data_IF_682565216781
#
_entry.id   IF_682565216781
#
_cell.length_a   1.000
_cell.length_b   1.000
_cell.length_c   1.000
_cell.angle_alpha   90.00
_cell.angle_beta   90.00
_cell.angle_gamma   90.00
#
_symmetry.space_group_name_H-M   'P 1'
#
loop_
_entity.id
_entity.type
_entity.pdbx_description
1 polymer ?
#
# COMPACT_ATOMS: atom_id res chain seq x y z
N UNK A 1 5.95 -32.90 -0.16
CA UNK A 1 6.83 -32.34 -1.30
C UNK A 1 6.33 -30.77 -1.45
N UNK A 2 5.19 -30.50 -1.86
CA UNK A 2 4.78 -28.84 -2.72
C UNK A 2 5.13 -27.55 -1.06
N UNK A 3 4.59 -28.16 0.04
CA UNK A 3 4.79 -27.01 0.73
C UNK A 3 5.62 -27.20 1.45
N UNK A 4 7.51 -27.67 1.43
CA UNK A 4 8.21 -27.21 1.97
C UNK A 4 9.15 -26.46 1.35
N UNK A 5 8.85 -26.86 -0.41
CA UNK A 5 9.59 -26.01 -1.25
C UNK A 5 8.94 -24.55 -1.38
N UNK A 6 7.60 -24.66 -1.07
CA UNK A 6 6.99 -22.86 -0.75
C UNK A 6 7.32 -22.33 0.33
N UNK A 7 7.75 -23.32 1.26
CA UNK A 7 8.10 -22.14 2.57
C UNK A 7 9.87 -21.77 2.04
N UNK A 8 10.50 -23.11 1.65
CA UNK A 8 12.07 -22.62 1.36
C UNK A 8 11.92 -21.58 0.44
N UNK A 9 11.03 -21.22 -0.73
CA UNK A 9 11.54 -20.64 -1.76
C UNK A 9 10.63 -19.03 -1.04
N UNK A 10 9.53 -18.74 0.34
CA UNK A 10 9.58 -17.92 0.81
C UNK A 10 10.61 -17.35 1.32
N UNK A 11 11.05 -18.17 2.49
CA UNK A 11 12.32 -17.59 2.96
C UNK A 11 13.69 -17.30 2.85
N UNK A 12 13.90 -17.99 1.28
CA UNK A 12 14.99 -17.48 0.56
C UNK A 12 14.75 -15.69 -0.29
N UNK A 13 13.26 -15.91 -0.45
CA UNK A 13 12.58 -14.53 -1.12
C UNK A 13 12.86 -13.27 0.28
N UNK A 14 12.43 -13.81 1.23
CA UNK A 14 12.90 -12.65 2.49
C UNK A 14 14.27 -12.44 2.86
N UNK A 15 14.77 -13.56 3.07
CA UNK A 15 16.25 -13.01 2.85
C UNK A 15 17.66 -12.45 1.99
N UNK A 16 16.58 -12.66 0.51
CA UNK A 16 17.19 -12.09 -0.48
C UNK A 16 17.18 -10.16 -0.40
N UNK A 17 15.45 -9.92 0.11
CA UNK A 17 14.76 -8.89 0.51
C UNK A 17 15.77 -8.00 1.65
N UNK A 18 16.41 -8.88 3.21
CA UNK A 18 17.55 -8.87 3.84
C UNK A 18 18.75 -8.34 3.40
N UNK A 19 18.97 -8.92 2.52
CA UNK A 19 20.10 -9.38 1.71
C UNK A 19 20.76 -7.73 1.16
N UNK A 20 19.67 -7.64 0.21
CA UNK A 20 19.56 -6.09 -0.44
C UNK A 20 19.65 -5.05 0.53
N UNK A 21 19.06 -5.13 1.51
CA UNK A 21 19.03 -4.31 2.56
C UNK A 21 20.27 -3.68 3.16
N UNK A 22 21.01 -5.06 3.29
CA UNK A 22 22.24 -5.15 3.79
C UNK A 22 23.68 -4.57 2.91
N UNK A 23 23.31 -4.72 1.85
CA UNK A 23 24.23 -4.89 0.80
C UNK A 23 24.20 -3.18 0.29
N UNK A 24 22.98 -2.56 0.08
CA UNK A 24 22.85 -0.67 0.32
C UNK A 24 22.74 -0.21 1.28
N UNK A 25 23.15 -0.66 2.41
CA UNK A 25 23.11 -0.21 4.03
C UNK A 25 24.03 0.87 3.70
N UNK A 26 24.39 1.92 4.75
CA UNK A 26 25.26 3.03 4.83
C UNK A 26 26.23 2.83 5.89
N UNK A 27 25.56 1.89 6.41
CA UNK A 27 26.13 1.29 8.10
C UNK A 27 26.03 0.34 8.22
N UNK A 28 26.69 -0.89 7.56
CA UNK A 28 26.36 -2.21 7.95
C UNK A 28 26.48 -2.59 9.26
N UNK A 29 27.59 -2.21 10.33
CA UNK A 29 28.13 -2.88 11.36
C UNK A 29 27.39 -1.92 12.52
N UNK A 30 26.39 -1.01 12.13
CA UNK A 30 25.59 -0.41 13.57
C UNK A 30 24.22 -1.51 13.03
N UNK A 31 23.77 -1.89 12.14
CA UNK A 31 22.19 -2.74 12.18
C UNK A 31 22.01 -3.26 13.18
N UNK A 32 20.85 -2.68 13.57
CA UNK A 32 20.58 -3.57 14.91
C UNK A 32 19.56 -5.08 14.44
N UNK A 33 20.39 -6.08 14.79
CA UNK A 33 20.28 -7.38 14.38
C UNK A 33 18.61 -7.59 15.43
N UNK A 34 18.84 -7.07 16.66
CA UNK A 34 17.47 -7.41 17.11
C UNK A 34 16.28 -6.86 17.14
N UNK A 35 16.45 -5.95 16.25
CA UNK A 35 15.13 -4.82 15.84
C UNK A 35 14.67 -5.76 14.65
N UNK A 36 15.78 -5.80 13.67
CA UNK A 36 15.11 -6.45 12.49
C UNK A 36 14.70 -8.26 12.51
N UNK A 37 15.47 -9.00 13.58
CA UNK A 37 14.74 -10.26 13.92
C UNK A 37 13.70 -9.89 14.94
N UNK A 38 13.18 -8.83 15.43
CA UNK A 38 11.72 -8.81 16.00
C UNK A 38 10.41 -8.42 15.10
N UNK A 39 11.76 -7.62 14.14
CA UNK A 39 10.03 -7.00 13.29
C UNK A 39 9.82 -8.21 12.11
N UNK A 40 10.66 -9.05 11.41
CA UNK A 40 10.41 -9.88 10.89
C UNK A 40 9.40 -11.16 11.43
N UNK A 41 9.76 -10.94 13.43
CA UNK A 41 8.92 -12.11 13.50
C UNK A 41 7.49 -11.49 13.87
N UNK A 42 7.20 -10.08 14.14
CA UNK A 42 5.75 -9.36 14.01
C UNK A 42 5.15 -9.62 12.83
N UNK A 43 6.02 -9.08 11.65
CA UNK A 43 5.12 -9.95 10.63
C UNK A 43 4.65 -11.15 10.10
N UNK A 44 5.70 -12.73 10.53
CA UNK A 44 5.05 -13.42 10.36
C UNK A 44 4.17 -14.54 11.43
N UNK A 45 4.46 -14.09 12.52
CA UNK A 45 3.35 -14.26 13.62
C UNK A 45 2.22 -13.22 13.14
N UNK A 46 1.57 -12.16 12.64
CA UNK A 46 0.37 -11.30 12.43
C UNK A 46 0.02 -12.22 11.61
N UNK A 47 0.87 -12.71 10.42
CA UNK A 47 0.03 -13.02 8.69
C UNK A 47 -0.30 -14.80 9.29
N UNK A 48 0.55 -15.30 10.01
CA UNK A 48 0.06 -16.43 10.91
C UNK A 48 -1.08 -16.48 11.56
N UNK A 49 -1.29 -15.30 12.26
CA UNK A 49 -2.52 -15.01 13.16
C UNK A 49 -3.79 -14.85 12.45
N UNK A 50 -3.67 -14.10 11.36
CA UNK A 50 -5.16 -13.65 10.61
C UNK A 50 -5.29 -14.69 9.33
N UNK A 51 -3.89 -15.35 9.29
CA UNK A 51 -4.25 -17.08 7.98
C UNK A 51 -4.93 -18.31 8.84
N UNK A 52 -4.27 -18.27 9.99
CA UNK A 52 -4.13 -20.07 10.28
C UNK A 52 -5.30 -19.69 11.85
N UNK A 53 -5.32 -18.83 12.45
CA UNK A 53 -5.99 -18.55 13.85
C UNK A 53 -7.43 -18.48 13.86
N UNK A 54 -8.25 -18.96 14.25
CA UNK A 54 -9.95 -19.05 13.66
C UNK A 54 -10.03 -17.02 14.39
N UNK A 55 -9.68 -17.10 15.53
CA UNK A 55 -10.33 -16.14 16.57
C UNK A 55 -9.47 -14.61 15.65
N UNK A 56 -8.60 -14.79 15.34
CA UNK A 56 -8.04 -13.32 14.15
C UNK A 56 -8.93 -13.66 12.89
N UNK A 57 -8.86 -14.45 12.19
CA UNK A 57 -9.78 -14.76 10.92
C UNK A 57 -11.21 -14.01 11.62
N UNK A 58 -11.68 -14.42 12.39
CA UNK A 58 -13.15 -13.76 13.02
C UNK A 58 -13.29 -12.64 13.13
N UNK A 59 -12.01 -11.87 13.87
CA UNK A 59 -11.71 -10.31 13.95
C UNK A 59 -12.16 -9.35 12.55
N UNK A 60 -11.05 -10.14 12.06
CA UNK A 60 -10.56 -9.66 10.70
C UNK A 60 -11.47 -9.80 9.62
N UNK A 61 -12.07 -10.80 9.35
CA UNK A 61 -13.55 -11.29 8.74
C UNK A 61 -14.38 -9.97 9.31
N UNK A 62 -14.76 -9.79 10.69
CA UNK A 62 -15.94 -8.66 11.00
C UNK A 62 -15.63 -7.55 10.39
N UNK A 63 -13.95 -7.16 10.84
CA UNK A 63 -13.63 -5.75 10.47
C UNK A 63 -13.64 -5.61 8.79
N UNK A 64 -13.02 -6.57 7.78
CA UNK A 64 -13.18 -6.56 6.44
C UNK A 64 -14.86 -6.25 5.76
N UNK A 65 -15.52 -6.88 6.75
CA UNK A 65 -17.15 -6.43 6.72
C UNK A 65 -17.86 -5.34 6.59
N UNK A 66 -17.36 -4.85 7.90
CA UNK A 66 -17.41 -3.28 8.02
C UNK A 66 -17.22 -2.68 7.38
N UNK A 67 -15.74 -2.74 7.00
CA UNK A 67 -15.21 -2.15 5.53
C UNK A 67 -15.82 -1.78 4.73
N UNK A 68 -16.51 -2.85 4.05
CA UNK A 68 -17.10 -3.13 2.87
C UNK A 68 -18.57 -2.57 3.04
N UNK A 69 -18.92 -2.41 4.31
CA UNK A 69 -20.35 -1.83 4.43
C UNK A 69 -19.92 -0.51 4.46
N UNK A 70 -19.01 0.25 5.23
CA UNK A 70 -18.39 1.78 5.02
C UNK A 70 -18.48 1.72 3.58
N UNK A 71 -17.93 1.19 2.79
CA UNK A 71 -17.94 1.59 1.47
C UNK A 71 -19.28 1.57 0.65
N UNK A 72 -20.34 0.60 1.29
CA UNK A 72 -21.66 0.67 0.63
C UNK A 72 -22.36 2.16 0.70
N UNK A 73 -22.16 2.27 2.13
CA UNK A 73 -22.74 3.67 2.81
C UNK A 73 -22.15 5.12 1.62
N UNK A 74 -21.13 4.87 1.60
CA UNK A 74 -20.36 5.85 0.64
C UNK A 74 -20.88 6.14 -0.69
N UNK A 75 -21.02 5.19 -1.04
CA UNK A 75 -21.88 4.51 -2.05
C UNK A 75 -23.18 5.19 -2.56
N UNK A 76 -24.32 5.14 -1.54
CA UNK A 76 -25.41 6.07 -1.52
C UNK A 76 -25.15 7.82 -1.89
N UNK A 77 -23.95 8.42 -1.32
CA UNK A 77 -23.52 9.48 -1.52
C UNK A 77 -22.87 9.86 -3.27
N UNK A 78 -22.35 8.91 -3.68
CA UNK A 78 -22.48 8.83 -4.75
C UNK A 78 -23.17 7.97 -6.42
N UNK A 79 -24.18 7.62 -5.48
CA UNK A 79 -25.30 7.47 -6.41
C UNK A 79 -26.12 8.49 -6.46
N UNK A 80 -26.52 9.48 -5.23
CA UNK A 80 -27.41 10.95 -5.15
C UNK A 80 -26.83 11.61 -5.76
N UNK A 81 -25.68 11.75 -5.81
CA UNK A 81 -24.90 12.87 -7.32
C UNK A 81 -24.61 12.19 -8.89
N UNK A 82 -24.51 11.20 -8.84
CA UNK A 82 -24.39 10.52 -10.38
C UNK A 82 -25.77 9.87 -10.80
N UNK A 83 -26.90 9.48 -9.82
CA UNK A 83 -27.49 8.33 -10.60
C UNK A 83 -27.17 7.14 -11.13
N UNK A 84 -27.51 6.86 -12.07
CA UNK A 84 -27.49 5.56 -13.23
C UNK A 84 -26.01 5.47 -13.07
N UNK A 85 -25.34 6.35 -13.14
CA UNK A 85 -23.70 6.63 -13.82
C UNK A 85 -22.92 5.99 -12.30
N UNK A 86 -23.79 5.53 -11.19
CA UNK A 86 -22.90 4.77 -10.27
C UNK A 86 -23.50 3.52 -10.27
N UNK A 87 -24.11 3.15 -11.17
CA UNK A 87 -24.97 1.62 -11.01
C UNK A 87 -23.52 0.94 -12.05
N UNK A 88 -22.79 -0.38 -11.97
CA UNK A 88 -22.00 -1.10 -12.47
C UNK A 88 -22.87 -1.70 -13.50
N UNK A 89 -24.11 -2.48 -13.40
CA UNK A 89 -25.16 -3.04 -13.77
C UNK A 89 -25.45 -2.60 -15.17
N UNK A 90 -24.98 -1.25 -15.43
CA UNK A 90 -25.93 -0.52 -16.24
C UNK A 90 -24.50 -1.14 -18.02
N UNK A 91 -25.33 -0.52 -19.39
CA UNK A 91 -24.52 -0.81 -20.24
C UNK A 91 -22.90 -0.35 -20.37
N UNK A 92 -23.09 0.67 -19.14
CA UNK A 92 -21.67 1.17 -19.37
C UNK A 92 -20.54 0.78 -18.61
N UNK A 93 -20.78 -0.34 -17.92
CA UNK A 93 -20.24 -0.91 -16.92
C UNK A 93 -19.59 -0.26 -15.79
N UNK A 94 -18.61 -0.45 -15.12
CA UNK A 94 -17.68 0.21 -14.16
C UNK A 94 -17.28 1.55 -14.25
N UNK A 95 -17.87 2.36 -13.71
CA UNK A 95 -16.95 3.71 -14.36
C UNK A 95 -15.96 4.16 -13.06
N UNK A 96 -14.71 3.88 -13.20
CA UNK A 96 -13.93 4.00 -12.66
C UNK A 96 -13.78 5.65 -12.06
N UNK A 97 -14.33 6.93 -12.56
CA UNK A 97 -13.97 8.12 -11.68
C UNK A 97 -15.48 8.39 -11.49
N UNK A 98 -16.29 8.10 -11.51
CA UNK A 98 -17.23 8.26 -10.80
C UNK A 98 -17.10 7.14 -9.80
N UNK A 99 -17.47 6.16 -9.44
CA UNK A 99 -17.19 4.88 -8.32
C UNK A 99 -16.14 5.16 -7.86
N UNK A 100 -15.25 5.02 -8.21
CA UNK A 100 -13.71 5.26 -7.29
C UNK A 100 -12.88 6.05 -6.69
N UNK A 101 -13.32 7.39 -7.81
CA UNK A 101 -12.28 8.81 -7.29
C UNK A 101 -13.59 9.17 -6.03
N UNK A 102 -14.91 9.04 -6.08
CA UNK A 102 -15.84 9.42 -4.76
C UNK A 102 -15.90 9.19 -3.45
N UNK A 103 -15.54 7.64 -3.85
CA UNK A 103 -14.90 6.99 -2.19
C UNK A 103 -13.77 7.64 -1.67
N UNK A 104 -12.68 7.96 -2.61
CA UNK A 104 -11.67 8.72 -2.15
C UNK A 104 -11.96 9.82 -1.28
N UNK A 105 -12.92 10.71 -1.94
CA UNK A 105 -13.61 12.06 -1.31
C UNK A 105 -14.43 11.90 0.47
N UNK A 106 -15.01 10.30 -0.49
CA UNK A 106 -15.97 10.11 1.06
C UNK A 106 -14.90 9.60 1.97
N UNK A 107 -13.89 8.96 2.33
CA UNK A 107 -12.92 8.15 2.89
C UNK A 107 -11.97 9.37 3.73
N UNK A 108 -11.52 10.11 2.66
CA UNK A 108 -10.44 11.61 3.20
C UNK A 108 -11.85 12.41 4.57
N UNK A 109 -12.70 12.77 3.88
CA UNK A 109 -13.96 13.18 4.87
C UNK A 109 -13.89 12.57 5.66
N UNK A 110 -14.18 11.79 6.17
CA UNK A 110 -14.23 10.34 7.07
C UNK A 110 -13.32 10.33 8.16
N UNK A 111 -11.82 10.66 7.42
CA UNK A 111 -10.59 10.28 8.38
C UNK A 111 -10.31 11.88 8.61
N UNK A 112 -10.76 12.83 8.01
CA UNK A 112 -11.26 14.24 9.18
C UNK A 112 -11.26 14.05 9.75
N UNK A 113 -12.98 13.36 9.87
CA UNK A 113 -13.95 13.49 11.31
C UNK A 113 -12.96 13.04 12.24
N UNK A 114 -12.69 11.29 12.14
CA UNK A 114 -11.95 10.64 13.06
C UNK A 114 -10.56 11.25 13.41
N UNK A 115 -10.24 12.03 13.14
CA UNK A 115 -8.80 12.66 13.57
C UNK A 115 -9.44 14.19 14.26
N UNK A 116 -10.52 14.94 13.77
CA UNK A 116 -11.21 16.06 14.34
C UNK A 116 -11.50 15.03 16.24
N UNK A 117 -11.99 14.63 16.21
CA UNK A 117 -13.14 13.28 17.23
C UNK A 117 -11.89 12.92 18.22
N UNK A 118 -10.68 12.88 17.66
CA UNK A 118 -9.56 12.47 18.66
C UNK A 118 -9.51 10.69 19.07
N UNK A 119 -10.48 9.97 17.87
CA UNK A 119 -10.76 8.46 17.40
C UNK A 119 -9.06 7.87 16.67
N UNK A 120 -8.87 8.60 15.73
CA UNK A 120 -7.94 7.78 14.72
C UNK A 120 -6.29 8.66 15.76
N UNK A 121 -6.28 9.71 16.48
CA UNK A 121 -4.99 9.50 17.81
C UNK A 121 -5.00 8.24 18.38
N UNK A 122 -6.52 8.00 19.59
CA UNK A 122 -6.11 6.33 19.80
C UNK A 122 -5.46 5.63 19.41
N UNK A 123 -6.82 5.30 18.00
CA UNK A 123 -6.08 4.31 17.29
C UNK A 123 -4.60 3.50 16.92
N UNK A 124 -4.26 4.96 16.59
CA UNK A 124 -2.73 5.31 16.58
C UNK A 124 -1.73 4.98 17.43
N UNK A 125 -2.19 5.84 18.70
CA UNK A 125 -1.18 5.19 19.85
C UNK A 125 -1.33 4.15 20.31
N UNK A 126 -1.99 2.91 20.05
CA UNK A 126 -1.98 1.77 20.10
C UNK A 126 -1.18 1.11 19.29
N UNK A 127 -1.08 1.13 17.91
CA UNK A 127 -0.21 0.71 16.93
C UNK A 127 1.16 0.80 17.66
N UNK A 128 1.65 2.87 17.59
CA UNK A 128 2.66 2.98 17.76
C UNK A 128 3.13 2.57 19.43
N UNK A 129 2.48 2.10 20.29
CA UNK A 129 2.97 1.60 21.50
C UNK A 129 3.27 0.02 21.14
N UNK A 130 2.98 -0.34 20.21
CA UNK A 130 3.06 -1.67 20.21
C UNK A 130 4.37 -1.74 19.00
N UNK A 131 4.35 -0.88 17.93
CA UNK A 131 5.49 -0.53 17.14
C UNK A 131 7.19 -0.02 18.34
N UNK A 132 6.74 0.58 18.88
CA UNK A 132 7.31 1.05 19.94
C UNK A 132 8.65 0.07 20.69
N UNK A 133 7.82 -1.11 20.86
CA UNK A 133 8.86 -2.56 21.78
C UNK A 133 9.58 -3.15 20.32
N UNK A 134 10.03 -2.64 19.22
CA UNK A 134 10.95 -2.60 18.67
C UNK A 134 12.10 -1.80 18.79
N UNK A 135 12.07 -1.03 19.51
CA UNK A 135 13.28 -0.16 20.23
C UNK A 135 13.32 1.47 19.14
N UNK A 136 12.49 1.44 18.18
CA UNK A 136 12.44 2.52 17.31
C UNK A 136 12.11 4.38 18.32
N UNK A 137 12.05 5.59 17.80
CA UNK A 137 11.92 6.71 18.66
C UNK A 137 9.95 6.51 18.74
N UNK A 138 10.07 7.79 19.24
CA UNK A 138 8.88 7.60 19.60
C UNK A 138 7.99 8.12 18.71
N UNK A 139 8.14 9.20 17.34
CA UNK A 139 7.55 9.80 17.00
C UNK A 139 7.90 9.36 15.48
N UNK A 140 8.75 8.38 15.17
CA UNK A 140 8.70 7.35 14.17
C UNK A 140 7.65 6.04 14.49
N UNK A 141 7.68 5.90 15.74
CA UNK A 141 6.52 5.02 16.09
C UNK A 141 5.01 5.23 15.59
N UNK A 142 4.70 6.58 16.24
CA UNK A 142 3.63 7.71 15.74
C UNK A 142 3.47 7.44 14.25
N UNK A 143 4.14 8.08 13.39
CA UNK A 143 4.29 7.94 12.20
C UNK A 143 3.89 6.94 11.35
N UNK A 144 4.66 5.86 12.20
CA UNK A 144 4.63 4.70 11.11
C UNK A 144 3.21 3.81 11.49
N UNK A 145 2.94 4.23 12.54
CA UNK A 145 1.34 3.53 12.74
C UNK A 145 0.22 4.46 12.29
N UNK A 146 0.70 5.59 12.35
CA UNK A 146 -0.29 6.59 11.23
C UNK A 146 -0.79 6.27 9.98
N UNK A 147 1.03 5.58 9.35
CA UNK A 147 0.78 5.22 7.81
C UNK A 147 0.01 3.99 7.34
N UNK A 148 -0.65 3.47 8.47
CA UNK A 148 -1.65 1.87 8.59
C UNK A 148 -2.71 2.63 7.97
N UNK A 149 -3.24 4.00 8.11
CA UNK A 149 -4.51 4.42 7.83
C UNK A 149 -4.40 5.78 7.10
N UNK A 150 -3.75 6.16 7.20
CA UNK A 150 -3.37 8.02 6.69
C UNK A 150 -2.33 7.68 5.23
N UNK A 151 -2.25 8.63 4.60
CA UNK A 151 -1.31 8.06 3.51
C UNK A 151 0.04 9.07 4.22
N UNK A 152 1.07 8.90 3.03
CA UNK A 152 1.92 9.57 3.07
C UNK A 152 2.34 11.02 3.32
N UNK A 153 1.36 11.71 3.12
CA UNK A 153 0.92 13.51 3.71
C UNK A 153 0.76 13.47 4.62
N UNK A 154 -0.38 13.18 5.18
CA UNK A 154 -1.13 12.83 6.00
C UNK A 154 -0.16 12.22 7.42
N UNK A 155 0.03 11.03 7.58
CA UNK A 155 0.82 11.05 8.61
C UNK A 155 2.05 11.63 9.40
N UNK A 156 3.02 12.05 8.60
CA UNK A 156 3.51 13.20 9.04
C UNK A 156 3.32 14.38 9.65
N UNK A 157 2.07 14.96 9.52
CA UNK A 157 1.34 16.23 10.50
C UNK A 157 1.30 15.37 11.52
N UNK A 158 0.87 14.07 12.16
CA UNK A 158 0.46 13.60 13.46
C UNK A 158 1.98 13.64 14.43
N UNK A 159 3.06 13.97 13.39
CA UNK A 159 4.37 14.36 14.52
C UNK A 159 4.94 15.31 13.94
N UNK A 160 4.39 16.73 13.33
CA UNK A 160 4.93 17.98 12.68
C UNK A 160 5.91 18.35 14.12
N UNK A 161 5.55 18.79 15.36
CA UNK A 161 6.41 19.78 16.31
C UNK A 161 7.84 18.56 16.68
N UNK A 162 7.95 17.58 15.80
CA UNK A 162 9.28 16.41 15.91
C UNK A 162 10.25 16.60 14.90
N UNK A 163 9.20 16.69 13.99
CA UNK A 163 10.53 16.93 12.69
C UNK A 163 11.52 17.35 12.39
N UNK A 164 11.83 18.96 12.95
CA UNK A 164 13.34 19.14 12.63
C UNK A 164 14.13 18.96 14.06
N UNK A 165 13.98 17.63 14.94
CA UNK A 165 14.40 17.29 15.64
C UNK A 165 14.62 15.82 15.32
N UNK A 166 14.57 15.69 14.44
CA UNK A 166 14.35 14.19 14.54
C UNK A 166 16.03 13.53 13.01
N UNK A 167 16.38 12.74 13.62
CA UNK A 167 17.77 12.01 13.01
C UNK A 167 17.61 11.71 11.69
N UNK A 168 18.84 11.40 10.76
CA UNK A 168 18.64 11.21 9.00
C UNK A 168 18.19 10.03 9.26
N UNK A 169 18.27 9.04 10.09
CA UNK A 169 17.58 7.76 10.24
C UNK A 169 16.08 7.42 10.33
N UNK A 170 15.77 8.59 11.77
CA UNK A 170 14.27 8.73 11.75
C UNK A 170 13.94 9.05 10.36
N UNK A 171 13.62 10.14 9.60
CA UNK A 171 13.33 10.81 8.65
C UNK A 171 13.21 9.76 7.50
N UNK A 172 14.32 8.71 7.56
CA UNK A 172 14.07 7.63 6.37
C UNK A 172 13.06 6.80 6.86
N UNK A 173 13.09 6.78 7.93
CA UNK A 173 11.48 5.45 8.47
C UNK A 173 10.33 6.45 8.26
N UNK A 174 10.09 7.54 8.65
CA UNK A 174 9.05 8.58 7.96
C UNK A 174 8.48 8.04 6.61
N UNK A 175 10.03 8.32 5.52
CA UNK A 175 9.73 8.80 4.25
C UNK A 175 9.19 6.86 3.40
N UNK A 176 10.31 5.88 3.83
CA UNK A 176 9.97 4.49 3.90
C UNK A 176 8.77 3.93 4.47
N UNK A 177 8.10 4.22 5.81
CA UNK A 177 6.47 4.16 6.11
C UNK A 177 5.66 4.72 5.32
N UNK A 178 5.65 5.89 5.15
CA UNK A 178 4.37 6.42 3.91
C UNK A 178 4.63 5.66 2.39
N UNK A 179 5.95 5.31 2.04
CA UNK A 179 6.18 4.55 0.34
C UNK A 179 5.22 2.94 0.65
N UNK A 180 5.80 2.97 1.87
CA UNK A 180 5.22 1.26 2.01
C UNK A 180 4.07 1.00 2.20
N UNK A 181 3.20 1.85 2.44
CA UNK A 181 1.28 1.49 2.29
C UNK A 181 0.49 2.78 1.64
N UNK A 182 -0.73 2.06 1.18
CA UNK A 182 -1.71 2.87 0.73
C UNK A 182 -2.43 3.51 1.53
N UNK A 183 -3.18 4.40 1.59
CA UNK A 183 -3.89 5.57 2.33
C UNK A 183 -5.22 4.89 2.40
N UNK A 184 -5.76 5.05 3.72
CA UNK A 184 -7.32 4.34 3.51
C UNK A 184 -8.35 4.79 2.37
N UNK A 185 -7.86 6.12 1.90
CA UNK A 185 -8.80 6.50 0.97
C UNK A 185 -9.22 5.86 -0.15
N UNK A 186 -7.99 5.56 -0.70
CA UNK A 186 -7.41 4.70 -1.66
C UNK A 186 -7.71 3.45 -1.58
N UNK A 187 -7.29 2.88 -0.60
CA UNK A 187 -7.81 1.25 -0.37
C UNK A 187 -9.28 0.72 -0.66
N UNK A 188 -9.87 1.61 -0.09
CA UNK A 188 -11.58 1.28 -0.67
C UNK A 188 -11.67 1.30 -2.18
N UNK A 189 -11.30 1.94 -2.58
CA UNK A 189 -11.26 2.29 -4.25
C UNK A 189 -10.85 0.90 -4.86
N UNK A 190 -9.75 0.41 -4.26
CA UNK A 190 -8.88 -1.11 -4.57
C UNK A 190 -9.86 -1.93 -4.53
N UNK A 191 -10.76 -1.86 -3.06
CA UNK A 191 -11.65 -3.11 -2.46
C UNK A 191 -12.96 -3.25 -3.71
N UNK A 192 -13.18 -1.89 -4.37
CA UNK A 192 -14.46 -2.11 -5.17
C UNK A 192 -13.93 -2.75 -6.56
N UNK A 193 -12.77 -1.63 -6.78
CA UNK A 193 -12.32 -2.47 -7.95
C UNK A 193 -11.73 -3.74 -8.65
N UNK A 194 -11.27 -4.49 -7.34
CA UNK A 194 -10.74 -5.78 -7.62
C UNK A 194 -11.64 -6.75 -7.42
N UNK A 195 -12.47 -6.44 -6.35
CA UNK A 195 -13.66 -7.39 -5.96
C UNK A 195 -15.04 -7.27 -7.01
N UNK A 196 -15.09 -6.34 -7.56
CA UNK A 196 -16.08 -6.18 -8.74
C UNK A 196 -17.14 -5.93 -7.87
N UNK A 197 -18.51 -6.75 -8.16
CA UNK A 197 -19.85 -6.80 -7.58
C UNK A 197 -20.16 -7.91 -6.64
N UNK A 198 -19.00 -9.11 -6.75
CA UNK A 198 -19.38 -9.95 -5.34
C UNK A 198 -18.56 -9.62 -3.58
N UNK A 199 -19.38 -9.66 -3.34
CA UNK A 199 -19.34 -8.90 -2.12
C UNK A 199 -18.13 -10.17 -1.20
N UNK A 200 -18.32 -11.08 -1.55
CA UNK A 200 -17.51 -12.02 -0.89
C UNK A 200 -15.83 -12.03 -1.46
N UNK A 201 -15.98 -11.33 -2.48
CA UNK A 201 -14.62 -11.13 -3.49
C UNK A 201 -13.80 -9.79 -2.82
N UNK A 202 -14.46 -8.68 -2.72
CA UNK A 202 -14.48 -7.23 -1.59
C UNK A 202 -14.31 -7.77 0.04
N UNK A 203 -15.21 -8.52 0.49
CA UNK A 203 -14.31 -8.80 2.11
C UNK A 203 -13.06 -9.49 1.42
N UNK A 204 -12.82 -10.86 1.07
CA UNK A 204 -11.50 -10.54 0.52
C UNK A 204 -10.11 -9.76 0.47
N UNK A 205 -10.70 -8.85 -0.36
CA UNK A 205 -9.54 -8.02 -1.02
C UNK A 205 -9.58 -6.98 0.08
N UNK A 206 -10.30 -6.70 0.93
CA UNK A 206 -10.53 -5.69 2.17
C UNK A 206 -9.62 -6.66 3.40
N UNK A 207 -9.69 -7.95 3.49
CA UNK A 207 -9.18 -8.58 4.28
C UNK A 207 -7.61 -8.12 4.24
N UNK A 208 -7.27 -8.85 3.09
CA UNK A 208 -5.70 -8.63 2.45
C UNK A 208 -5.25 -7.24 2.72
N UNK A 209 -5.73 -6.42 2.05
CA UNK A 209 -5.20 -4.59 2.10
C UNK A 209 -5.26 -4.60 3.44
N UNK A 210 -6.11 -4.13 4.52
CA UNK A 210 -5.92 -4.27 5.64
C UNK A 210 -5.10 -4.96 6.46
N UNK A 211 -4.49 -6.38 6.59
CA UNK A 211 -3.17 -7.12 6.54
C UNK A 211 -2.24 -6.86 6.50
N UNK A 212 -2.13 -6.49 5.03
CA UNK A 212 -0.86 -5.25 3.89
C UNK A 212 -0.51 -4.48 5.30
N UNK A 213 -1.53 -3.54 5.18
CA UNK A 213 -1.36 -2.00 5.70
C UNK A 213 -0.60 -2.11 7.06
N UNK A 214 -1.13 -3.26 7.99
CA UNK A 214 -0.52 -3.47 9.59
C UNK A 214 0.69 -4.26 9.03
N UNK A 215 0.86 -5.14 8.67
CA UNK A 215 2.31 -5.43 8.02
C UNK A 215 3.11 -4.73 7.30
N UNK A 216 2.91 -3.45 6.41
CA UNK A 216 3.79 -2.90 6.17
C UNK A 216 4.63 -1.97 7.30
N UNK A 217 3.66 -1.55 8.43
CA UNK A 217 4.34 -1.00 9.24
C UNK A 217 5.84 -1.56 9.89
N UNK A 218 6.08 -2.79 10.56
CA UNK A 218 7.33 -3.37 11.31
C UNK A 218 7.99 -3.60 9.93
N UNK A 219 7.48 -4.01 8.96
CA UNK A 219 8.23 -4.04 7.69
C UNK A 219 9.10 -2.60 7.07
N UNK A 220 8.69 -1.60 7.12
CA UNK A 220 9.02 -0.56 6.52
C UNK A 220 10.25 -0.25 7.86
N UNK A 221 9.50 -0.29 8.93
CA UNK A 221 10.97 -0.24 10.22
C UNK A 221 12.29 -1.01 9.67
N UNK A 222 11.99 -1.83 9.08
CA UNK A 222 13.11 -3.08 9.37
C UNK A 222 13.89 -2.97 7.95
N UNK A 223 13.23 -2.68 7.28
CA UNK A 223 13.93 -2.01 5.82
C UNK A 223 14.81 -0.49 5.92
N UNK A 224 13.98 0.56 6.26
CA UNK A 224 14.63 1.71 6.92
C UNK A 224 15.85 1.58 7.84
N UNK A 225 16.06 0.75 8.97
CA UNK A 225 16.93 0.72 9.80
C UNK A 225 17.84 -0.21 9.75
N UNK A 226 17.59 -0.91 8.41
CA UNK A 226 18.90 -1.52 7.69
C UNK A 226 19.48 -0.34 6.80
N UNK A 227 18.84 -0.19 6.07
CA UNK A 227 19.02 0.99 5.18
C UNK A 227 19.94 2.07 5.86
N UNK A 228 19.80 2.67 6.49
CA UNK A 228 20.17 3.76 7.52
C UNK A 228 20.28 3.45 9.09
N UNK A 229 20.94 2.75 9.76
CA UNK A 229 20.71 2.52 11.17
C UNK A 229 21.09 3.64 12.06
N UNK A 230 19.95 3.73 12.73
CA UNK A 230 20.13 4.18 13.83
C UNK A 230 21.27 4.47 14.52
N UNK A 231 22.30 5.42 14.99
CA UNK A 231 23.85 6.12 15.35
C UNK A 231 23.50 7.26 16.29
N UNK A 232 22.67 8.23 16.12
CA UNK A 232 22.40 9.31 16.78
C UNK A 232 21.37 9.28 17.48
N UNK A 233 21.12 9.81 19.67
CA UNK A 233 20.52 9.58 20.02
C UNK A 233 18.82 10.41 19.58
N UNK A 234 17.61 9.68 19.98
CA UNK A 234 16.93 10.03 19.27
C UNK A 234 15.64 10.50 20.86
N UNK A 235 14.35 11.02 20.52
CA UNK A 235 13.44 11.40 21.54
C UNK A 235 12.73 9.75 21.75
N UNK A 236 12.89 9.09 22.45
CA UNK A 236 11.98 8.15 23.27
C UNK A 236 10.73 8.17 23.88
N UNK A 237 10.46 9.38 24.00
CA UNK A 237 8.76 9.79 24.35
C UNK A 237 7.81 9.96 23.24
N UNK A 238 6.70 9.27 23.74
CA UNK A 238 5.45 7.89 22.57
C UNK A 238 4.47 9.14 22.98
N UNK A 239 4.46 10.51 22.09
CA UNK A 239 3.53 11.69 22.19
C UNK A 239 2.91 11.80 20.94
N UNK A 240 1.73 11.29 20.96
CA UNK A 240 0.97 11.69 19.91
C UNK A 240 0.43 13.54 19.80
N UNK A 241 0.64 14.48 19.22
CA UNK A 241 -0.22 15.67 19.54
C UNK A 241 -1.41 15.68 18.95
N UNK A 242 -2.05 16.73 20.14
CA UNK A 242 -3.86 17.03 20.20
C UNK A 242 -4.11 17.82 19.01
N UNK A 243 -3.41 18.15 18.21
CA UNK A 243 -3.42 19.43 17.00
C UNK A 243 -4.91 19.02 16.46
N UNK A 244 -5.67 19.49 16.48
CA UNK A 244 -7.12 19.41 15.72
C UNK A 244 -7.03 19.85 14.21
N UNK A 245 -7.74 19.12 13.21
CA UNK A 245 -8.13 19.47 12.02
C UNK A 245 -9.38 19.84 12.14
N UNK A 246 -9.17 21.25 12.11
CA UNK A 246 -10.50 22.44 11.47
C UNK A 246 -11.53 22.52 13.49
N UNK A 247 -12.06 23.84 13.44
CA UNK A 247 -12.36 24.61 14.47
C UNK A 247 -13.56 23.48 15.19
N UNK A 248 -14.45 22.98 14.28
CA UNK A 248 -15.45 22.20 14.63
C UNK A 248 -15.95 21.28 13.90
N UNK A 249 -16.53 20.40 13.82
CA UNK A 249 -17.00 18.99 13.27
C UNK A 249 -17.50 19.23 11.61
N UNK A 250 -18.39 20.23 11.11
CA UNK A 250 -18.87 20.40 10.05
C UNK A 250 -17.43 21.46 9.15
N UNK A 251 -16.57 21.72 10.01
CA UNK A 251 -14.94 22.42 9.60
C UNK A 251 -14.28 21.12 9.22
N UNK A 252 -14.13 20.03 9.85
CA UNK A 252 -13.34 19.21 9.58
C UNK A 252 -13.84 18.43 8.63
N UNK A 253 -15.42 18.29 8.08
CA UNK A 253 -15.46 17.34 7.33
C UNK A 253 -15.48 18.10 5.84
N UNK A 254 -15.42 19.78 5.43
CA UNK A 254 -15.32 20.53 4.92
C UNK A 254 -14.16 20.26 4.28
N UNK A 255 -13.04 20.54 5.42
CA UNK A 255 -11.49 20.40 4.65
C UNK A 255 -11.19 19.29 4.14
N UNK A 256 -11.44 18.09 4.87
CA UNK A 256 -11.63 16.91 4.61
C UNK A 256 -11.95 16.25 2.67
N UNK A 257 -13.02 16.63 3.01
CA UNK A 257 -13.46 16.93 1.60
C UNK A 257 -12.97 17.22 0.36
N UNK A 258 -12.82 18.59 0.34
CA UNK A 258 -11.70 19.08 0.07
C UNK A 258 -10.06 18.38 -0.40
N UNK A 259 -9.43 18.32 0.83
CA UNK A 259 -8.36 17.39 0.57
C UNK A 259 -8.72 16.38 -0.27
N UNK A 260 -9.77 15.69 -0.15
CA UNK A 260 -10.17 14.03 -0.60
C UNK A 260 -10.18 14.60 -2.03
N UNK A 261 -11.14 15.92 -2.69
CA UNK A 261 -11.34 16.10 -4.02
C UNK A 261 -10.42 16.12 -4.61
N UNK A 262 -9.16 17.40 -3.87
CA UNK A 262 -7.56 17.17 -4.58
C UNK A 262 -7.08 16.46 -4.95
N UNK A 263 -7.13 14.89 -4.20
CA UNK A 263 -6.57 13.61 -4.48
C UNK A 263 -6.97 13.13 -5.30
N UNK A 264 -8.67 12.68 -5.24
CA UNK A 264 -9.35 12.28 -6.28
C UNK A 264 -8.89 12.57 -7.76
N UNK A 265 -8.90 14.24 -7.69
CA UNK A 265 -9.08 14.89 -9.48
C UNK A 265 -7.35 13.83 -9.83
N UNK A 266 -6.31 14.20 -8.54
CA UNK A 266 -5.02 14.04 -8.87
C UNK A 266 -4.94 13.01 -9.73
N UNK A 267 -5.26 11.93 -8.69
CA UNK A 267 -5.47 10.19 -8.85
C UNK A 267 -6.46 9.97 -10.39
N UNK A 268 -7.08 10.87 -10.83
CA UNK A 268 -8.39 10.83 -12.24
C UNK A 268 -7.07 11.20 -13.04
N UNK A 269 -5.91 12.47 -13.13
CA UNK A 269 -5.47 13.06 -14.10
C UNK A 269 -4.37 11.79 -14.47
N UNK A 270 -3.32 11.40 -13.21
CA UNK A 270 -2.63 10.84 -13.24
C UNK A 270 -2.41 9.55 -13.94
N UNK A 271 -3.77 8.59 -13.67
CA UNK A 271 -3.99 7.48 -14.29
C UNK A 271 -4.56 7.82 -15.59
N UNK A 272 -4.83 8.45 -16.27
CA UNK A 272 -5.08 9.00 -17.91
C UNK A 272 -3.80 9.50 -18.47
N UNK A 273 -2.99 10.01 -17.70
CA UNK A 273 -1.42 10.45 -18.55
C UNK A 273 -0.74 8.78 -18.30
N UNK A 274 -0.41 8.54 -17.49
CA UNK A 274 0.45 7.62 -17.17
C UNK A 274 -0.42 6.15 -18.00
N UNK A 275 -1.28 6.12 -18.17
CA UNK A 275 -1.65 5.09 -19.12
C UNK A 275 -1.77 5.24 -20.85
N UNK A 276 -1.60 6.53 -21.03
CA UNK A 276 -1.40 6.77 -22.44
C UNK A 276 -0.06 6.64 -22.61
N UNK A 277 0.91 7.07 -22.06
CA UNK A 277 2.19 7.11 -22.05
C UNK A 277 2.31 5.63 -21.82
N UNK A 278 2.12 4.82 -21.30
CA UNK A 278 2.26 3.17 -21.25
C UNK A 278 2.32 2.69 -22.73
N UNK A 279 0.79 2.87 -23.45
CA UNK A 279 0.34 2.80 -25.08
C UNK A 279 1.64 3.79 -26.01
N UNK A 280 1.75 4.57 -25.36
CA UNK A 280 2.72 5.35 -26.12
C UNK A 280 4.17 4.71 -26.28
N UNK A 281 4.37 4.36 -25.21
CA UNK A 281 5.52 3.23 -25.32
C UNK A 281 5.89 2.00 -26.10
N UNK A 282 4.63 1.86 -25.38
CA UNK A 282 4.34 0.12 -26.12
C UNK A 282 4.08 0.23 -27.67
N UNK A 283 3.62 1.66 -28.08
CA UNK A 283 3.17 1.75 -29.83
C UNK A 283 4.66 2.24 -30.59
N UNK A 284 5.86 2.79 -29.89
CA UNK A 284 6.90 2.78 -30.47
C UNK A 284 7.87 1.78 -30.32
N UNK A 285 8.14 0.81 -29.10
CA UNK A 285 8.14 -0.08 -29.12
C UNK A 285 7.86 -1.52 -29.82
N UNK A 286 6.62 -1.69 -30.36
CA UNK A 286 6.03 -2.26 -31.00
C UNK A 286 6.31 -2.00 -32.35
N UNK A 287 6.44 -0.94 -32.84
CA UNK A 287 7.25 -0.58 -34.51
C UNK A 287 8.11 -0.70 -34.45
N UNK A 288 9.70 -0.62 -32.96
CA UNK A 288 10.67 -1.08 -33.23
C UNK A 288 10.69 -2.43 -33.95
N UNK A 289 10.09 -3.44 -32.85
CA UNK A 289 9.70 -4.88 -33.25
C UNK A 289 9.55 -5.09 -34.35
N UNK A 290 8.54 -4.58 -35.30
CA UNK A 290 8.11 -4.65 -36.43
C UNK A 290 9.43 -4.69 -37.70
N UNK A 291 9.92 -3.41 -37.37
CA UNK A 291 11.14 -3.22 -38.15
C UNK A 291 11.98 -4.24 -38.06
N UNK A 292 12.79 -4.64 -36.62
CA UNK A 292 13.24 -6.17 -36.66
C UNK A 292 12.83 -7.19 -36.54
N UNK A 293 11.48 -7.46 -37.42
CA UNK A 293 10.81 -8.50 -37.92
C UNK A 293 11.13 -9.36 -36.34
N UNK A 294 11.07 -8.86 -35.19
CA UNK A 294 11.27 -9.97 -34.37
C UNK A 294 9.46 -10.46 -33.53
N UNK A 295 8.09 -9.37 -34.03
CA UNK A 295 7.19 -9.37 -33.23
C UNK A 295 6.27 -10.79 -33.41
N UNK A 296 6.65 -11.11 -34.84
CA UNK A 296 5.70 -12.52 -34.69
C UNK A 296 6.82 -14.16 -33.81
N UNK A 297 8.30 -13.62 -33.85
CA UNK A 297 8.91 -14.52 -32.93
C UNK A 297 8.40 -14.28 -31.27
N UNK A 298 7.78 -12.95 -31.20
CA UNK A 298 7.51 -12.77 -29.89
C UNK A 298 6.19 -13.26 -29.21
N UNK A 299 5.44 -13.50 -30.32
CA UNK A 299 4.25 -13.81 -30.28
C UNK A 299 4.08 -15.14 -29.89
N UNK A 300 4.76 -15.83 -30.98
CA UNK A 300 5.32 -17.55 -30.94
C UNK A 300 5.77 -17.82 -29.53
N UNK A 301 6.92 -17.18 -29.07
CA UNK A 301 7.46 -17.51 -27.85
C UNK A 301 7.07 -17.49 -26.48
N UNK A 302 6.40 -16.04 -26.83
CA UNK A 302 5.24 -15.94 -25.00
C UNK A 302 4.03 -16.75 -25.31
N UNK A 303 3.78 -17.43 -26.50
CA UNK A 303 2.60 -18.66 -26.51
C UNK A 303 1.22 -17.21 -26.96
N UNK A 304 1.47 -16.21 -27.17
CA UNK A 304 0.23 -15.09 -27.33
C UNK A 304 0.09 -14.17 -26.51
N UNK A 305 0.88 -14.27 -25.34
CA UNK A 305 0.68 -12.92 -24.07
C UNK A 305 1.31 -12.11 -24.65
N UNK A 306 1.70 -11.51 -25.59
CA UNK A 306 2.24 -10.63 -25.98
C UNK A 306 2.51 -10.84 -27.28
N UNK A 307 1.54 -9.82 -28.11
CA UNK A 307 1.40 -9.96 -29.53
C UNK A 307 2.70 -9.02 -30.65
N UNK A 308 3.78 -8.04 -29.68
CA UNK A 308 4.62 -7.15 -30.24
C UNK A 308 5.40 -6.96 -29.38
N UNK A 309 6.54 -6.35 -29.44
CA UNK A 309 7.69 -5.64 -28.33
C UNK A 309 6.98 -5.02 -27.44
N UNK A 310 6.09 -5.12 -26.30
CA UNK A 310 5.79 -4.13 -25.34
C UNK A 310 6.65 -3.51 -23.84
N UNK A 311 6.50 -1.97 -23.56
CA UNK A 311 7.10 -1.75 -22.30
C UNK A 311 6.37 -2.92 -21.47
N UNK A 312 4.94 -2.78 -21.04
CA UNK A 312 4.54 -4.27 -20.47
C UNK A 312 5.50 -5.44 -20.40
N UNK A 313 6.01 -5.97 -21.66
CA UNK A 313 7.03 -7.49 -21.77
C UNK A 313 8.19 -6.83 -21.30
N UNK A 314 8.59 -6.20 -21.16
CA UNK A 314 10.20 -5.65 -20.93
C UNK A 314 10.23 -5.65 -19.18
N UNK A 315 8.80 -4.85 -18.62
CA UNK A 315 9.06 -4.59 -17.06
C UNK A 315 8.30 -6.44 -16.90
N UNK A 316 7.41 -7.14 -17.40
CA UNK A 316 7.30 -8.35 -17.02
C UNK A 316 8.84 -9.41 -17.15
N UNK A 317 9.68 -9.54 -18.25
CA UNK A 317 10.99 -10.32 -18.01
C UNK A 317 11.57 -9.35 -16.78
N UNK A 318 11.81 -8.66 -16.89
CA UNK A 318 12.96 -7.78 -15.91
C UNK A 318 12.29 -7.72 -14.48
N UNK A 319 11.09 -7.55 -13.87
CA UNK A 319 11.09 -8.04 -13.07
C UNK A 319 10.42 -9.56 -11.99
N UNK A 320 10.25 -10.48 -13.16
CA UNK A 320 9.96 -11.90 -13.11
C UNK A 320 10.95 -12.50 -12.44
N UNK A 321 12.28 -12.17 -11.86
CA UNK A 321 13.09 -13.21 -10.76
C UNK A 321 12.89 -12.54 -9.97
N UNK A 322 12.30 -11.02 -9.34
CA UNK A 322 11.63 -10.62 -8.22
C UNK A 322 10.40 -11.32 -7.72
N UNK A 323 9.58 -11.81 -8.99
CA UNK A 323 8.17 -12.41 -8.75
C UNK A 323 8.50 -13.40 -8.40
N UNK A 324 9.68 -14.19 -8.58
CA UNK A 324 10.10 -15.65 -8.75
C UNK A 324 10.14 -15.98 -7.02
N UNK A 325 11.49 -14.89 -6.89
CA UNK A 325 12.23 -14.69 -5.47
C UNK A 325 10.91 -14.75 -4.25
N UNK A 326 10.02 -14.07 -4.48
CA UNK A 326 8.90 -13.10 -3.34
C UNK A 326 7.82 -14.56 -3.56
N UNK A 327 8.20 -16.34 -4.15
CA UNK A 327 7.35 -17.27 -3.93
C UNK A 327 6.21 -17.18 -5.19
N UNK A 328 6.08 -16.33 -6.12
CA UNK A 328 5.31 -16.72 -7.10
C UNK A 328 5.03 -17.49 -8.13
N UNK A 329 3.79 -18.34 -8.18
CA UNK A 329 4.22 -19.24 -9.46
C UNK A 329 4.80 -19.33 -10.86
N UNK A 330 6.06 -19.93 -11.11
CA UNK A 330 6.55 -19.96 -12.12
C UNK A 330 5.61 -19.79 -13.56
N UNK A 331 4.70 -20.02 -13.42
CA UNK A 331 3.45 -20.08 -14.83
C UNK A 331 3.01 -18.63 -14.85
N UNK A 332 3.33 -17.44 -14.04
CA UNK A 332 2.34 -16.75 -13.81
C UNK A 332 3.48 -15.31 -13.27
N UNK A 333 4.65 -15.47 -13.11
CA UNK A 333 5.88 -15.20 -12.75
C UNK A 333 6.09 -13.46 -13.70
N UNK A 334 6.20 -13.93 -14.83
CA UNK A 334 5.90 -13.00 -15.73
C UNK A 334 4.76 -11.62 -15.69
N UNK A 335 3.74 -12.40 -15.30
CA UNK A 335 2.37 -11.45 -14.86
C UNK A 335 2.43 -10.50 -13.85
N UNK A 336 3.21 -11.10 -12.77
CA UNK A 336 3.30 -10.98 -11.73
C UNK A 336 4.24 -9.51 -11.76
N UNK A 337 5.40 -9.99 -12.79
CA UNK A 337 6.55 -9.34 -12.81
C UNK A 337 6.19 -8.19 -13.37
N UNK A 338 5.44 -8.09 -14.87
CA UNK A 338 4.85 -6.59 -15.09
C UNK A 338 4.04 -5.76 -14.30
N UNK A 339 3.32 -6.92 -13.46
CA UNK A 339 2.72 -5.59 -12.09
C UNK A 339 3.75 -4.82 -11.39
N UNK A 340 4.68 -5.71 -11.00
CA UNK A 340 5.25 -5.29 -10.08
C UNK A 340 6.18 -4.20 -10.73
N UNK A 341 7.00 -3.89 -12.02
CA UNK A 341 6.94 -3.15 -12.58
C UNK A 341 6.43 -2.07 -13.34
N UNK A 342 5.54 -2.05 -13.40
CA UNK A 342 3.85 -1.06 -13.65
C UNK A 342 4.10 -0.43 -12.09
N UNK A 343 4.19 -0.58 -11.18
CA UNK A 343 4.18 -0.03 -9.82
C UNK A 343 4.98 0.79 -9.48
N UNK A 344 6.28 0.18 -9.86
CA UNK A 344 7.63 0.87 -9.77
C UNK A 344 8.36 1.98 -10.73
N UNK A 345 8.22 1.93 -11.58
CA UNK A 345 8.36 2.68 -12.76
C UNK A 345 7.28 4.36 -12.60
#
# INVERSE_FOLDING_TARGET
MPIIENLARGLLGMLFLIFICWLFSNNRRAINWRLVGLGIIAQVCFALGVLKVNFFRIIFGWLSEKFVELINIGHAGTEFMFGKLSDSSGAWGYIFAVQALSNIIFFAALASILYYLGILQKVVYVFAWMLKKLGISGPESVSTAANIFLGQTEAPLMIKPFLDKMTRSEMLCIMVGGMANTAGSVLGAYVIFLGGEDIDQQKFFALHMLSQSIMSAPAAIVVSKMLFPQTQEFIRELKVPKEKIGDNFLDAISHGTTDGLKLAVNVGAMLIVFTALMYLCNYILGSVGSWLQINDNIATITKGRYTSLSFQMILGYLFSPVAWLIGVNPSEMVQVGQLLGEKTI
#
